data_IF_310010687389
#
_entry.id   IF_310010687389
#
_cell.length_a   1.000
_cell.length_b   1.000
_cell.length_c   1.000
_cell.angle_alpha   90.00
_cell.angle_beta   90.00
_cell.angle_gamma   90.00
#
_symmetry.space_group_name_H-M   'P 1'
#
loop_
_entity.id
_entity.type
_entity.pdbx_description
1 polymer ?
#
# COMPACT_ATOMS: atom_id res chain seq x y z
N UNK A 1 -7.91 -26.67 -5.29
CA UNK A 1 -8.42 -25.56 -4.64
C UNK A 1 -7.85 -24.34 -5.93
N UNK A 2 -8.66 -23.49 -6.20
CA UNK A 2 -8.29 -22.57 -7.60
C UNK A 2 -7.65 -21.43 -6.62
N UNK A 3 -6.52 -20.83 -7.43
CA UNK A 3 -5.91 -19.63 -6.31
C UNK A 3 -6.74 -18.65 -6.44
N UNK A 4 -6.57 -17.38 -5.72
CA UNK A 4 -7.75 -16.18 -5.18
C UNK A 4 -6.82 -15.00 -6.63
N UNK A 5 -7.95 -14.51 -7.20
CA UNK A 5 -7.63 -13.65 -8.40
C UNK A 5 -8.30 -11.85 -7.37
N UNK A 6 -6.46 -11.24 -7.14
CA UNK A 6 -7.15 -10.13 -6.40
C UNK A 6 -6.82 -8.75 -7.33
N UNK A 7 -7.70 -7.82 -7.24
CA UNK A 7 -7.38 -6.34 -7.67
C UNK A 7 -6.74 -5.67 -6.82
N UNK A 8 -5.51 -4.97 -7.46
CA UNK A 8 -4.74 -4.00 -7.04
C UNK A 8 -5.70 -2.56 -6.75
N UNK A 9 -5.79 -2.09 -5.99
CA UNK A 9 -6.52 -0.58 -5.28
C UNK A 9 -5.68 0.78 -6.08
N UNK A 10 -4.81 0.49 -6.41
CA UNK A 10 -3.91 2.14 -5.87
C UNK A 10 -4.09 2.52 -7.83
N UNK A 11 -4.59 2.01 -8.61
CA UNK A 11 -5.11 2.09 -9.85
C UNK A 11 -6.80 3.45 -9.92
N UNK A 12 -7.29 3.06 -8.60
CA UNK A 12 -8.20 3.54 -8.50
C UNK A 12 -8.70 4.39 -6.92
N UNK A 13 -7.55 5.22 -6.80
CA UNK A 13 -7.29 5.94 -5.74
C UNK A 13 -8.16 7.56 -5.67
N UNK A 14 -8.69 7.60 -6.78
CA UNK A 14 -9.68 8.71 -6.77
C UNK A 14 -11.21 8.20 -6.64
N UNK A 15 -11.52 6.81 -6.50
CA UNK A 15 -12.27 6.58 -5.49
C UNK A 15 -12.14 6.08 -3.99
N UNK A 16 -13.36 6.10 -3.46
CA UNK A 16 -13.54 5.85 -1.91
C UNK A 16 -13.24 4.25 -1.96
N UNK A 17 -12.56 3.47 -1.13
CA UNK A 17 -12.96 1.88 -1.01
C UNK A 17 -13.99 1.60 -0.82
N UNK A 18 -15.35 2.32 0.12
CA UNK A 18 -16.66 2.23 -0.45
C UNK A 18 -16.80 1.90 -1.98
N UNK A 19 -17.01 3.31 -2.80
CA UNK A 19 -17.15 3.04 -3.43
C UNK A 19 -16.59 1.91 -5.06
N UNK A 20 -15.53 1.69 -4.32
CA UNK A 20 -14.62 0.75 -5.25
C UNK A 20 -15.41 -0.69 -5.33
N UNK A 21 -15.12 -1.15 -3.59
CA UNK A 21 -15.38 -2.23 -3.36
C UNK A 21 -16.31 -3.13 -4.17
N UNK A 22 -17.69 -2.63 -3.95
CA UNK A 22 -18.76 -3.01 -4.87
C UNK A 22 -18.41 -3.43 -6.25
N UNK A 23 -17.82 -2.87 -6.83
CA UNK A 23 -17.29 -2.98 -8.21
C UNK A 23 -16.53 -3.46 -8.56
N UNK A 24 -15.51 -4.14 -7.47
CA UNK A 24 -14.50 -5.13 -7.59
C UNK A 24 -15.11 -6.38 -7.21
N UNK A 25 -15.87 -6.17 -6.67
CA UNK A 25 -17.18 -7.66 -6.06
C UNK A 25 -17.66 -8.25 -7.58
N UNK A 26 -18.35 -7.01 -8.14
CA UNK A 26 -18.73 -7.54 -9.69
C UNK A 26 -18.20 -7.43 -10.76
N UNK A 27 -17.24 -7.45 -10.76
CA UNK A 27 -15.89 -7.63 -11.44
C UNK A 27 -15.53 -9.21 -11.67
N UNK A 28 -15.88 -9.92 -10.27
CA UNK A 28 -15.93 -11.46 -10.47
C UNK A 28 -14.39 -11.57 -9.48
N UNK A 29 -13.66 -10.50 -8.78
CA UNK A 29 -12.82 -10.84 -7.65
C UNK A 29 -12.91 -11.40 -6.60
N UNK A 30 -11.86 -12.05 -5.90
CA UNK A 30 -11.76 -13.17 -4.90
C UNK A 30 -11.74 -11.70 -3.95
N UNK A 31 -10.84 -11.09 -3.58
CA UNK A 31 -10.32 -9.82 -2.69
C UNK A 31 -9.61 -8.75 -3.86
N UNK A 32 -8.59 -8.85 -2.67
CA UNK A 32 -8.02 -7.24 -3.11
C UNK A 32 -6.37 -7.35 -2.51
N UNK A 33 -5.69 -6.14 -3.33
CA UNK A 33 -3.94 -6.08 -2.58
C UNK A 33 -4.25 -4.15 -2.48
N UNK A 34 -4.78 -3.40 -1.16
CA UNK A 34 -5.15 -2.70 -0.80
C UNK A 34 -3.89 -1.79 -0.72
N UNK A 35 -3.70 -0.62 -1.30
CA UNK A 35 -2.94 0.56 -1.60
C UNK A 35 -2.93 1.62 -0.36
N UNK A 36 -1.44 1.69 -0.12
CA UNK A 36 -0.82 2.38 1.27
C UNK A 36 -1.53 3.93 0.92
N UNK A 37 -2.12 4.85 0.02
CA UNK A 37 -2.45 5.75 -0.19
C UNK A 37 -4.50 6.04 -0.99
N UNK A 38 -4.52 6.91 -0.87
CA UNK A 38 -6.18 7.76 -1.00
C UNK A 38 -6.63 7.00 0.33
N UNK A 39 -7.66 7.20 0.48
CA UNK A 39 -8.01 6.09 1.33
C UNK A 39 -8.57 5.18 1.71
N UNK A 40 -7.76 4.10 1.00
CA UNK A 40 -7.77 2.66 1.12
C UNK A 40 -7.02 2.24 1.99
N UNK A 41 -5.76 1.86 2.65
CA UNK A 41 -5.41 1.89 3.69
C UNK A 41 -4.28 3.31 4.34
N UNK A 42 -4.38 3.18 5.29
CA UNK A 42 -3.60 3.96 5.94
C UNK A 42 -2.92 3.62 7.07
N UNK A 43 -1.90 3.75 6.61
CA UNK A 43 -0.46 3.02 7.64
C UNK A 43 -0.61 3.41 9.14
N UNK A 44 -0.68 4.78 9.76
CA UNK A 44 -0.17 5.30 10.63
C UNK A 44 -1.52 5.18 11.80
N UNK A 45 -2.88 5.47 10.95
CA UNK A 45 -3.92 5.08 11.31
C UNK A 45 -4.11 3.28 11.86
N UNK A 46 -3.73 2.39 10.78
CA UNK A 46 -3.96 0.58 11.29
C UNK A 46 -3.18 0.56 12.94
N UNK A 47 -1.62 1.29 12.50
CA UNK A 47 -1.00 1.48 14.04
C UNK A 47 -1.49 1.87 15.21
N UNK A 48 -1.66 2.94 15.24
CA UNK A 48 -2.35 3.49 16.32
C UNK A 48 -3.74 2.91 16.49
N UNK A 49 -4.59 2.61 15.84
CA UNK A 49 -6.01 2.50 16.06
C UNK A 49 -6.60 0.81 15.76
N UNK A 50 -7.40 0.09 17.02
CA UNK A 50 -7.88 -1.21 16.43
C UNK A 50 -8.78 -1.08 15.71
N UNK A 51 -9.63 -0.27 15.93
CA UNK A 51 -11.27 0.05 15.68
C UNK A 51 -10.77 0.25 14.05
N UNK A 52 -9.92 1.07 13.54
CA UNK A 52 -9.89 1.08 12.08
C UNK A 52 -9.28 -0.36 11.09
N UNK A 53 -8.64 -0.93 12.29
CA UNK A 53 -8.35 -2.02 11.13
C UNK A 53 -9.45 -3.21 11.49
N UNK A 54 -10.64 -3.26 12.55
CA UNK A 54 -11.96 -3.81 12.16
C UNK A 54 -12.59 -3.46 11.36
N UNK A 55 -12.86 -2.25 11.20
CA UNK A 55 -13.92 -1.42 10.37
C UNK A 55 -13.17 -1.79 8.75
N UNK A 56 -11.97 -1.49 8.18
CA UNK A 56 -11.70 -2.15 7.37
C UNK A 56 -11.93 -3.43 6.95
N UNK A 57 -11.73 -4.53 8.00
CA UNK A 57 -11.94 -5.96 7.62
C UNK A 57 -13.67 -6.50 7.64
N UNK A 58 -14.14 -5.28 8.54
CA UNK A 58 -15.83 -5.64 8.06
C UNK A 58 -16.47 -4.75 6.68
N UNK A 59 -15.49 -3.88 6.64
CA UNK A 59 -15.65 -3.21 4.95
C UNK A 59 -15.71 -4.17 3.38
N UNK A 60 -14.80 -4.87 4.02
CA UNK A 60 -13.98 -5.96 3.11
C UNK A 60 -15.22 -7.32 2.97
N UNK A 61 -15.62 -7.46 3.93
CA UNK A 61 -16.38 -8.81 4.22
C UNK A 61 -17.69 -8.34 4.14
N UNK A 62 -18.20 -7.35 4.36
CA UNK A 62 -19.69 -6.73 3.96
C UNK A 62 -19.29 -7.10 2.02
N UNK A 63 -18.52 -6.61 1.38
CA UNK A 63 -18.56 -7.37 0.31
C UNK A 63 -18.52 -8.20 -0.56
N UNK A 64 -18.15 -9.62 0.57
CA UNK A 64 -17.38 -10.57 0.52
C UNK A 64 -16.50 -10.57 -0.90
N UNK A 65 -15.36 -10.09 -0.01
CA UNK A 65 -14.32 -9.74 -0.70
C UNK A 65 -13.02 -9.53 0.57
N UNK A 66 -11.92 -10.47 0.39
CA UNK A 66 -10.55 -10.44 1.27
C UNK A 66 -9.81 -9.87 1.08
N UNK A 67 -8.58 -9.58 1.36
CA UNK A 67 -7.14 -9.31 1.17
C UNK A 67 -6.09 -10.04 1.50
N UNK A 68 -5.27 -9.91 0.49
CA UNK A 68 -4.17 -10.61 0.05
C UNK A 68 -2.86 -9.98 0.08
N UNK A 69 -2.77 -8.81 0.22
CA UNK A 69 -1.88 -8.05 0.24
C UNK A 69 -1.89 -6.49 0.19
N UNK A 70 -0.88 -6.00 0.98
CA UNK A 70 -0.83 -4.78 1.78
C UNK A 70 0.08 -3.97 0.33
N UNK A 71 0.10 -2.85 -0.03
CA UNK A 71 1.16 -2.35 -1.19
C UNK A 71 0.91 -0.60 -1.05
N UNK A 72 2.68 -0.32 -0.61
CA UNK A 72 3.21 0.86 -0.37
C UNK A 72 4.37 0.70 -1.14
N UNK A 73 4.21 0.76 -2.73
CA UNK A 73 5.49 1.08 -3.97
C UNK A 73 5.45 2.52 -4.10
N UNK A 74 4.92 3.86 -3.51
CA UNK A 74 4.94 4.96 -3.97
C UNK A 74 6.39 5.49 -2.71
N UNK A 75 5.90 5.11 -1.69
CA UNK A 75 7.29 5.25 -1.13
C UNK A 75 8.09 4.35 -0.54
N UNK A 76 7.83 3.46 -1.31
CA UNK A 76 9.00 1.97 -1.61
C UNK A 76 10.07 2.50 -2.22
N UNK A 77 9.42 3.70 -3.73
CA UNK A 77 10.52 4.18 -4.66
C UNK A 77 11.52 4.81 -3.77
N UNK A 78 10.94 5.67 -3.07
CA UNK A 78 11.78 6.60 -2.64
C UNK A 78 13.03 5.83 -1.08
N UNK A 79 12.83 4.97 -1.36
CA UNK A 79 14.36 4.11 -0.15
C UNK A 79 15.86 4.13 -1.62
N UNK A 80 15.77 4.00 -2.29
CA UNK A 80 17.25 3.20 -3.09
C UNK A 80 17.03 4.47 -4.54
N UNK A 81 15.93 5.51 -5.05
CA UNK A 81 16.10 6.06 -6.07
C UNK A 81 16.98 7.52 -5.99
N UNK A 82 17.00 7.85 -6.35
CA UNK A 82 18.08 9.45 -6.78
C UNK A 82 16.68 10.25 -6.22
N UNK A 83 16.91 10.92 -5.61
CA UNK A 83 15.14 11.57 -5.03
C UNK A 83 15.77 13.24 -5.46
N UNK A 84 14.59 13.52 -6.25
CA UNK A 84 14.40 14.82 -6.61
C UNK A 84 12.90 15.07 -6.76
N UNK A 85 12.60 16.39 -7.45
CA UNK A 85 11.61 17.52 -7.16
C UNK A 85 9.90 16.40 -7.79
N UNK A 86 10.47 15.54 -8.29
CA UNK A 86 9.72 14.39 -9.02
C UNK A 86 8.95 13.55 -7.85
N UNK A 87 9.79 13.00 -6.98
CA UNK A 87 9.05 12.39 -5.78
C UNK A 87 8.36 12.91 -4.98
N UNK A 88 8.36 14.91 -4.98
CA UNK A 88 7.46 15.05 -4.19
C UNK A 88 5.97 15.41 -4.47
N UNK A 89 5.66 14.69 -5.97
CA UNK A 89 4.45 14.72 -6.29
C UNK A 89 3.94 13.33 -6.14
N UNK A 90 4.67 11.91 -5.19
CA UNK A 90 4.26 10.67 -5.28
C UNK A 90 4.13 10.67 -3.46
N UNK A 91 4.93 11.37 -2.96
CA UNK A 91 5.17 11.25 -1.80
C UNK A 91 4.34 11.94 -0.72
N UNK A 92 3.63 11.75 0.48
CA UNK A 92 3.39 12.63 1.46
C UNK A 92 4.26 13.81 2.12
N UNK A 93 3.44 14.77 2.55
CA UNK A 93 4.65 15.89 3.16
C UNK A 93 5.66 15.77 4.43
N UNK A 94 5.04 14.76 5.15
CA UNK A 94 5.57 14.10 5.88
C UNK A 94 6.94 13.58 5.94
N UNK A 95 7.04 12.95 4.70
CA UNK A 95 7.99 11.91 4.02
C UNK A 95 8.74 12.60 3.32
N UNK A 96 8.41 13.67 2.41
CA UNK A 96 9.17 14.55 1.51
C UNK A 96 9.83 15.23 2.97
N UNK A 97 9.05 16.43 3.67
CA UNK A 97 9.85 16.77 4.63
C UNK A 97 10.10 17.92 3.62
N UNK A 98 11.62 18.24 4.15
CA UNK A 98 12.77 19.27 3.54
C UNK A 98 13.24 19.32 2.09
N UNK A 99 12.77 17.95 1.44
CA UNK A 99 13.39 17.32 0.06
C UNK A 99 14.71 17.34 0.31
N UNK A 100 15.19 17.16 1.49
CA UNK A 100 16.99 16.47 1.27
C UNK A 100 16.84 15.24 1.26
N UNK A 101 17.70 14.68 0.28
CA UNK A 101 17.58 13.06 -0.46
C UNK A 101 17.57 12.17 0.31
N UNK A 102 18.57 12.24 1.27
CA UNK A 102 19.11 11.40 2.66
C UNK A 102 18.18 10.84 4.12
N UNK A 103 17.07 12.65 3.79
CA UNK A 103 16.46 12.73 5.17
C UNK A 103 15.30 11.67 4.31
N UNK A 104 14.64 12.33 2.75
CA UNK A 104 13.51 11.63 2.22
C UNK A 104 13.68 10.11 2.40
N UNK A 105 14.93 9.26 1.83
CA UNK A 105 15.17 7.83 1.94
C UNK A 105 14.89 7.19 3.16
N UNK A 106 15.56 7.97 4.47
CA UNK A 106 15.36 7.56 6.21
C UNK A 106 13.42 7.57 6.10
N UNK A 107 13.25 8.76 5.82
CA UNK A 107 11.85 8.73 6.53
C UNK A 107 10.90 7.75 5.82
N UNK A 108 11.27 7.44 3.94
CA UNK A 108 10.45 6.54 3.44
C UNK A 108 10.71 5.09 4.07
N UNK A 109 12.25 4.74 4.56
CA UNK A 109 12.54 3.16 5.02
C UNK A 109 11.61 3.18 6.22
N UNK A 110 11.74 4.12 7.30
CA UNK A 110 11.03 4.07 8.51
C UNK A 110 9.25 3.92 8.17
N UNK A 111 9.17 4.47 7.08
CA UNK A 111 7.32 4.15 6.71
C UNK A 111 6.97 3.09 6.10
N UNK A 112 8.00 2.44 5.76
CA UNK A 112 8.07 1.16 4.92
C UNK A 112 7.92 0.06 5.84
N UNK A 113 9.03 0.22 7.10
CA UNK A 113 9.03 -0.61 8.30
C UNK A 113 7.52 -0.45 8.93
N UNK A 114 7.01 0.74 8.81
CA UNK A 114 5.99 0.73 9.73
C UNK A 114 4.57 0.22 8.80
N UNK A 115 4.52 0.36 7.45
CA UNK A 115 4.04 -0.17 6.23
C UNK A 115 3.72 -2.22 6.68
N UNK A 116 5.08 -2.43 7.10
CA UNK A 116 5.38 -4.26 7.41
C UNK A 116 4.35 -4.41 8.92
N UNK A 117 4.97 -3.80 9.86
CA UNK A 117 4.06 -3.89 10.82
C UNK A 117 2.29 -3.97 11.48
N UNK A 118 1.88 -2.76 10.52
CA UNK A 118 0.47 -2.67 9.96
C UNK A 118 0.25 -3.34 9.15
N UNK A 119 0.69 -4.35 8.63
CA UNK A 119 0.33 -5.10 7.51
C UNK A 119 0.31 -6.67 8.98
N UNK A 120 1.20 -6.95 9.48
CA UNK A 120 0.85 -7.76 10.70
C UNK A 120 -0.44 -7.75 11.40
N UNK A 121 0.05 -6.14 12.11
CA UNK A 121 -1.58 -6.49 12.86
C UNK A 121 -2.80 -6.68 11.92
N UNK A 122 -2.80 -5.96 10.48
CA UNK A 122 -4.34 -6.12 9.68
C UNK A 122 -4.35 -8.02 9.31
N UNK A 123 -3.35 -8.54 9.56
CA UNK A 123 -3.58 -10.15 9.26
C UNK A 123 -3.85 -10.63 10.65
N UNK A 124 -3.37 -10.31 11.38
CA UNK A 124 -3.45 -10.53 12.87
C UNK A 124 -5.22 -10.26 13.23
N UNK A 125 -5.43 -9.88 12.85
CA UNK A 125 -7.38 -9.37 13.07
C UNK A 125 -8.36 -9.86 12.14
N UNK A 126 -7.77 -10.18 11.22
CA UNK A 126 -8.37 -11.15 10.27
C UNK A 126 -9.04 -11.98 10.77
N UNK A 127 -10.43 -11.77 10.51
CA UNK A 127 -11.83 -12.72 10.67
C UNK A 127 -11.88 -13.68 9.80
N UNK A 128 -11.90 -14.78 11.16
CA UNK A 128 -11.64 -16.51 10.77
C UNK A 128 -10.49 -17.22 10.29
N UNK A 129 -9.51 -16.59 11.13
CA UNK A 129 -8.25 -17.05 11.41
C UNK A 129 -7.23 -17.03 10.03
N UNK A 130 -5.90 -17.21 10.16
CA UNK A 130 -4.71 -16.61 9.37
C UNK A 130 -4.40 -17.57 7.76
N UNK A 131 -4.77 -16.66 7.21
CA UNK A 131 -3.99 -16.85 5.59
C UNK A 131 -2.93 -15.45 6.00
N UNK A 132 -1.65 -15.42 5.50
CA UNK A 132 -0.78 -14.95 5.55
C UNK A 132 -1.53 -13.66 4.28
N UNK A 133 -1.33 -11.96 4.61
CA UNK A 133 -1.34 -11.06 3.86
C UNK A 133 0.22 -10.93 3.40
N UNK A 134 0.62 -10.43 2.35
CA UNK A 134 1.80 -10.21 1.81
C UNK A 134 2.02 -8.57 1.88
N UNK A 135 3.08 -8.35 2.47
CA UNK A 135 3.60 -6.90 2.96
C UNK A 135 4.20 -6.53 1.30
N UNK A 136 3.11 -6.04 0.33
CA UNK A 136 3.62 -5.49 -0.82
C UNK A 136 4.63 -4.84 -0.89
N UNK A 137 6.08 -5.04 -1.16
CA UNK A 137 6.96 -4.15 -0.97
C UNK A 137 7.23 -4.02 -2.40
N UNK A 138 6.25 -3.59 -3.15
CA UNK A 138 7.06 -3.43 -5.13
C UNK A 138 7.11 -1.82 -4.77
N UNK A 139 8.77 -1.82 -5.32
CA UNK A 139 9.19 -0.72 -5.59
C UNK A 139 10.36 -0.21 -4.79
N UNK A 140 11.43 -1.58 -4.71
CA UNK A 140 12.70 -1.65 -4.15
C UNK A 140 13.38 -1.23 -5.95
N UNK A 141 13.43 0.41 -6.10
CA UNK A 141 14.06 0.67 -7.20
C UNK A 141 15.65 0.39 -7.23
N UNK A 142 15.62 0.07 -8.47
CA UNK A 142 17.99 -0.41 -8.63
C UNK A 142 17.71 -2.18 -8.49
N UNK A 143 16.40 -3.25 -8.20
CA UNK A 143 16.60 -4.28 -8.14
C UNK A 143 15.66 -4.90 -9.31
N UNK A 144 15.03 -3.88 -10.46
CA UNK A 144 14.04 -5.00 -10.79
C UNK A 144 13.55 -4.10 -12.37
N UNK A 145 12.42 -4.86 -13.15
CA UNK A 145 11.60 -4.76 -13.91
C UNK A 145 11.31 -3.32 -13.61
N UNK A 146 10.88 -3.02 -12.01
CA UNK A 146 10.09 -1.60 -11.54
C UNK A 146 10.92 -0.76 -11.86
N UNK A 147 12.25 -0.69 -11.54
CA UNK A 147 12.91 0.50 -11.84
C UNK A 147 13.03 0.96 -13.27
N UNK A 148 13.03 0.30 -14.16
CA UNK A 148 12.42 0.95 -15.79
C UNK A 148 11.14 1.45 -15.75
N UNK A 149 10.35 0.71 -15.17
CA UNK A 149 8.48 1.37 -15.23
C UNK A 149 8.50 2.50 -14.27
N UNK A 150 8.76 2.75 -13.52
CA UNK A 150 8.69 3.46 -12.14
C UNK A 150 9.42 4.14 -11.46
N UNK A 151 10.94 4.05 -11.76
CA UNK A 151 11.95 5.15 -10.95
C UNK A 151 12.06 6.10 -12.12
N UNK A 152 12.39 7.45 -11.39
CA UNK A 152 12.58 8.19 -11.96
C UNK A 152 14.32 8.15 -12.92
N UNK A 153 14.52 8.44 -13.96
CA UNK A 153 16.04 8.56 -14.48
C UNK A 153 16.88 9.52 -13.86
N UNK A 154 18.02 9.45 -13.81
CA UNK A 154 19.11 10.76 -13.62
C UNK A 154 18.50 11.71 -14.09
N UNK A 155 18.03 13.06 -13.17
CA UNK A 155 18.26 14.54 -13.93
C UNK A 155 19.42 14.48 -14.61
N UNK A 156 20.05 14.80 -15.72
CA UNK A 156 21.46 15.60 -16.09
C UNK A 156 21.41 16.62 -15.61
#
# INVERSE_FOLDING_TARGET
MSRPVTLFTGQWADLSLDDLLPKVKKMGYDGVELACWGDHFDVDAALADDSYVADKWKLLNDNGLDCYAISNHLVGQAICDNIDARHKAILSPDIWGDGVPEGVRQRAAKHMANAARACRKFMDARPGGNHPITPAVNGFSGSSIWHALYSFPPTS
#
